data_IF_002009363525
#
_entry.id   IF_002009363525
#
_cell.length_a   1.000
_cell.length_b   1.000
_cell.length_c   1.000
_cell.angle_alpha   90.00
_cell.angle_beta   90.00
_cell.angle_gamma   90.00
#
_symmetry.space_group_name_H-M   'P 1'
#
loop_
_entity.id
_entity.type
_entity.pdbx_description
1 polymer ?
#
# COMPACT_ATOMS: atom_id res chain seq x y z
N UNK A 1 -2.47 16.95 12.12
CA UNK A 1 -1.58 15.84 11.34
C UNK A 1 0.40 16.41 11.72
N UNK A 2 0.35 17.20 11.11
CA UNK A 2 1.94 18.04 11.77
C UNK A 2 1.82 18.49 13.13
N UNK A 3 1.02 19.15 13.71
CA UNK A 3 0.85 19.78 15.55
C UNK A 3 0.65 18.64 16.30
N UNK A 4 0.31 17.25 15.74
CA UNK A 4 -0.40 16.32 16.47
C UNK A 4 -1.83 15.85 17.10
N UNK A 5 -2.40 16.91 16.33
CA UNK A 5 -4.08 17.07 16.69
C UNK A 5 -5.01 16.08 16.53
N UNK A 6 -4.77 15.07 15.45
CA UNK A 6 -5.13 13.73 14.82
C UNK A 6 -3.62 12.91 14.62
N UNK A 7 -4.12 11.45 14.39
CA UNK A 7 -3.02 10.62 14.69
C UNK A 7 -2.56 10.60 13.35
N UNK A 8 -1.31 9.55 13.00
CA UNK A 8 -1.19 8.91 11.44
C UNK A 8 -2.08 8.42 10.79
N UNK A 9 -3.31 7.74 11.21
CA UNK A 9 -4.44 6.78 11.08
C UNK A 9 -5.43 7.38 10.58
N UNK A 10 -5.73 8.84 11.49
CA UNK A 10 -6.92 9.76 10.70
C UNK A 10 -6.67 10.44 9.84
N UNK A 11 -5.61 11.06 9.66
CA UNK A 11 -4.53 11.52 8.72
C UNK A 11 -4.68 10.74 7.50
N UNK A 12 -4.11 9.80 7.38
CA UNK A 12 -4.47 8.84 6.19
C UNK A 12 -5.30 8.46 5.73
N UNK A 13 -6.64 8.44 6.57
CA UNK A 13 -8.28 8.25 6.27
C UNK A 13 -8.49 9.35 5.94
N UNK A 14 -8.44 10.20 6.15
CA UNK A 14 -8.54 11.27 5.23
C UNK A 14 -8.22 11.76 3.85
N UNK A 15 -7.14 11.51 3.85
CA UNK A 15 -6.06 11.44 2.69
C UNK A 15 -7.28 10.60 1.71
N UNK A 16 -7.38 9.19 2.10
CA UNK A 16 -7.87 8.46 1.49
C UNK A 16 -9.24 9.03 0.70
N UNK A 17 -10.02 9.40 1.86
CA UNK A 17 -11.82 9.99 1.64
C UNK A 17 -11.55 10.81 0.38
N UNK A 18 -10.48 12.01 0.41
CA UNK A 18 -10.06 12.89 -0.53
C UNK A 18 -9.66 12.53 -1.79
N UNK A 19 -8.88 11.86 -1.58
CA UNK A 19 -8.88 10.59 -2.78
C UNK A 19 -9.61 9.93 -3.69
N UNK A 20 -10.96 9.87 -3.28
CA UNK A 20 -12.16 8.89 -3.56
C UNK A 20 -12.11 7.84 -3.33
N UNK A 21 -11.36 7.49 -2.35
CA UNK A 21 -11.84 6.02 -1.61
C UNK A 21 -12.46 6.12 -0.85
N UNK A 22 -13.37 4.85 -1.08
CA UNK A 22 -14.01 4.60 0.12
C UNK A 22 -14.67 2.84 0.89
N UNK A 23 -14.86 2.75 1.82
CA UNK A 23 -15.05 1.73 2.79
C UNK A 23 -15.64 0.78 1.81
N UNK A 24 -16.22 -0.42 1.88
CA UNK A 24 -17.08 -1.24 1.26
C UNK A 24 -16.34 -1.79 -0.16
N UNK A 25 -15.75 -0.34 -0.78
CA UNK A 25 -15.40 -0.48 -2.43
C UNK A 25 -14.28 -1.25 -2.73
N UNK A 26 -14.18 -2.75 -3.23
CA UNK A 26 -13.34 -3.10 -3.23
C UNK A 26 -11.98 -2.56 -4.81
N UNK A 27 -12.47 -1.70 -5.56
CA UNK A 27 -11.79 -0.75 -6.58
C UNK A 27 -11.21 0.33 -6.22
N UNK A 28 -11.75 0.95 -4.95
CA UNK A 28 -11.56 1.99 -4.49
C UNK A 28 -11.23 1.97 -2.78
N UNK A 29 -10.96 0.87 -2.71
CA UNK A 29 -10.72 0.90 -0.94
C UNK A 29 -9.49 1.76 -0.08
N UNK A 30 -9.64 1.83 0.87
CA UNK A 30 -8.77 2.77 1.13
C UNK A 30 -7.18 1.99 1.40
N UNK A 31 -6.61 2.88 1.32
CA UNK A 31 -4.56 2.10 0.88
C UNK A 31 -4.40 2.95 1.75
N UNK A 32 -2.99 1.44 2.61
CA UNK A 32 -2.33 2.01 3.78
C UNK A 32 -0.84 1.57 3.51
N UNK A 33 -0.02 2.03 3.77
CA UNK A 33 1.50 1.52 3.52
C UNK A 33 1.69 0.35 4.84
N UNK A 34 2.24 -0.49 4.42
CA UNK A 34 2.86 -1.86 5.33
C UNK A 34 4.00 -0.80 6.08
N UNK A 35 3.79 -1.10 7.37
CA UNK A 35 4.98 -0.68 8.41
C UNK A 35 6.61 -1.20 8.77
N UNK A 36 6.15 -2.48 9.08
CA UNK A 36 7.40 -3.45 9.23
C UNK A 36 7.08 -4.95 8.22
N UNK A 37 8.44 -5.65 7.99
CA UNK A 37 8.24 -7.02 7.00
C UNK A 37 8.21 -7.93 8.21
N UNK A 38 7.91 -7.83 9.47
CA UNK A 38 7.64 -9.15 10.94
C UNK A 38 8.99 -9.75 10.68
N UNK A 39 9.78 -9.77 10.33
CA UNK A 39 11.61 -10.24 10.58
C UNK A 39 12.30 -10.41 11.67
N UNK A 40 12.44 -8.74 12.58
CA UNK A 40 12.56 -8.84 13.61
C UNK A 40 11.94 -9.57 14.78
N UNK A 41 12.40 -9.04 16.32
CA UNK A 41 12.13 -9.42 17.42
C UNK A 41 10.95 -8.21 17.62
N UNK A 42 11.15 -7.01 17.54
CA UNK A 42 9.91 -6.17 17.41
C UNK A 42 9.90 -5.76 16.29
N UNK A 43 8.89 -4.63 16.46
CA UNK A 43 8.30 -3.77 15.05
C UNK A 43 9.50 -2.72 14.90
N UNK A 44 10.09 -1.94 16.13
CA UNK A 44 10.84 -1.17 15.55
C UNK A 44 12.49 -1.62 14.89
N UNK A 45 12.53 -2.90 14.61
CA UNK A 45 14.23 -3.43 14.25
C UNK A 45 13.84 -3.77 12.71
N UNK A 46 12.75 -3.72 12.23
CA UNK A 46 12.57 -3.45 10.62
C UNK A 46 11.02 -2.79 10.19
N UNK A 47 11.49 -1.28 10.16
CA UNK A 47 10.87 -0.25 9.81
C UNK A 47 10.52 -0.14 8.33
N UNK A 48 9.87 -0.32 7.59
CA UNK A 48 9.41 0.20 6.15
C UNK A 48 10.52 1.59 5.61
N UNK A 49 11.25 1.42 4.95
CA UNK A 49 11.24 2.98 4.31
C UNK A 49 10.83 3.89 3.42
N UNK A 50 10.14 4.45 4.02
CA UNK A 50 9.09 5.59 2.80
C UNK A 50 9.33 6.09 1.72
N UNK A 51 10.62 5.84 1.62
CA UNK A 51 11.30 6.86 0.49
C UNK A 51 10.99 5.79 -1.06
N UNK A 52 11.15 4.51 -0.72
CA UNK A 52 10.88 3.33 -1.84
C UNK A 52 9.71 3.07 -2.36
N UNK A 53 9.02 2.66 -3.16
CA UNK A 53 7.99 1.88 -3.86
C UNK A 53 8.47 0.51 -2.98
N UNK A 54 7.26 0.01 -2.88
CA UNK A 54 7.14 -1.67 -3.21
C UNK A 54 8.10 -2.45 -4.14
N UNK A 55 7.63 -2.06 -5.43
CA UNK A 55 7.85 -2.35 -6.11
C UNK A 55 9.94 -2.42 -6.41
N UNK A 56 10.01 -1.03 -5.83
CA UNK A 56 11.88 -0.80 -6.03
C UNK A 56 12.51 -1.48 -4.81
N UNK A 57 11.75 -1.68 -3.76
CA UNK A 57 12.63 -2.60 -2.79
C UNK A 57 12.36 -3.71 -3.31
N UNK A 58 11.38 -4.55 -3.33
CA UNK A 58 11.63 -6.09 -3.54
C UNK A 58 12.31 -6.35 -5.28
N UNK A 59 12.22 -5.50 -6.24
CA UNK A 59 12.61 -5.87 -7.50
C UNK A 59 14.37 -5.43 -7.83
N UNK A 60 14.83 -4.01 -7.23
CA UNK A 60 15.68 -3.14 -7.61
C UNK A 60 15.63 -2.29 -8.43
N UNK A 61 16.34 -1.75 -8.66
CA UNK A 61 16.70 -0.47 -9.73
C UNK A 61 16.82 -0.87 -11.21
N UNK A 62 17.62 -2.06 -11.57
CA UNK A 62 17.86 -3.16 -12.78
C UNK A 62 16.88 -3.31 -13.17
N UNK A 63 15.71 -3.94 -12.32
CA UNK A 63 14.49 -4.40 -13.13
C UNK A 63 13.59 -3.37 -13.64
N UNK A 64 13.62 -1.95 -12.83
CA UNK A 64 12.37 -1.29 -13.27
C UNK A 64 13.28 -0.34 -14.50
N UNK A 65 14.88 0.07 -14.05
CA UNK A 65 15.13 0.49 -15.51
C UNK A 65 14.40 -0.26 -16.68
N UNK A 66 15.07 -1.19 -16.59
CA UNK A 66 14.54 -2.68 -17.56
C UNK A 66 12.64 -2.46 -18.35
N UNK A 67 12.14 -2.62 -17.38
CA UNK A 67 10.83 -2.24 -17.53
C UNK A 67 10.34 -0.68 -18.30
N UNK A 68 11.20 0.05 -17.93
CA UNK A 68 11.15 1.50 -18.17
C UNK A 68 11.50 1.62 -19.37
N UNK A 69 12.15 0.82 -20.06
CA UNK A 69 13.47 1.14 -21.21
C UNK A 69 12.71 0.27 -22.14
N UNK A 70 11.18 -0.53 -21.63
CA UNK A 70 10.28 -1.43 -22.95
C UNK A 70 9.85 -0.48 -23.54
N UNK A 71 8.91 -1.11 -24.74
CA UNK A 71 8.53 -1.10 -25.89
C UNK A 71 7.14 -0.12 -25.46
N UNK A 72 6.57 -0.47 -24.20
CA UNK A 72 5.37 0.94 -22.95
C UNK A 72 6.28 0.80 -21.73
N UNK A 73 6.87 1.98 -21.80
CA UNK A 73 7.56 2.60 -20.27
C UNK A 73 6.91 2.51 -19.09
N UNK A 74 7.03 1.18 -18.17
CA UNK A 74 6.25 1.60 -16.99
C UNK A 74 7.02 0.41 -15.90
N UNK A 75 7.25 1.42 -14.25
CA UNK A 75 7.75 0.95 -12.90
C UNK A 75 7.16 -0.51 -12.77
N UNK A 76 5.53 -0.46 -13.44
CA UNK A 76 4.60 -1.55 -12.59
C UNK A 76 3.76 -1.88 -13.57
N UNK A 77 3.48 -2.72 -13.65
CA UNK A 77 3.37 -3.88 -14.71
C UNK A 77 1.27 -3.93 -14.46
N UNK A 78 1.13 -3.77 -13.49
CA UNK A 78 -0.49 -3.56 -12.62
C UNK A 78 -0.91 -3.66 -11.75
N UNK A 79 -2.20 -2.75 -11.26
CA UNK A 79 -2.47 -2.59 -10.10
C UNK A 79 -3.83 -3.71 -9.97
N UNK A 80 -3.74 -4.75 -9.10
CA UNK A 80 -4.45 -5.46 -8.58
C UNK A 80 -5.03 -5.29 -7.05
N UNK A 81 -5.41 -4.40 -6.83
CA UNK A 81 -5.98 -3.86 -5.65
C UNK A 81 -7.04 -4.53 -5.65
N UNK A 82 -8.06 -5.09 -5.96
CA UNK A 82 -9.24 -5.76 -5.29
C UNK A 82 -8.56 -7.66 -5.04
N UNK A 83 -7.75 -7.63 -5.78
CA UNK A 83 -7.78 -9.14 -5.43
C UNK A 83 -6.76 -8.62 -3.61
N UNK A 84 -6.26 -7.87 -3.60
CA UNK A 84 -5.58 -7.46 -2.25
C UNK A 84 -6.60 -7.24 -1.08
N UNK A 85 -7.83 -6.51 -1.50
CA UNK A 85 -9.47 -6.15 -0.62
C UNK A 85 -9.82 -7.26 -0.58
N UNK A 86 -10.19 -8.59 -1.56
CA UNK A 86 -11.04 -9.63 -1.15
C UNK A 86 -9.82 -10.44 -0.05
N UNK A 87 -8.54 -10.59 -0.52
CA UNK A 87 -7.71 -11.31 0.50
C UNK A 87 -8.13 -11.15 1.63
N UNK A 88 -8.10 -9.83 2.05
CA UNK A 88 -8.22 -9.22 3.37
C UNK A 88 -9.75 -9.53 4.49
N UNK A 89 -10.70 -9.41 3.25
CA UNK A 89 -11.90 -10.06 3.38
C UNK A 89 -12.32 -11.53 3.86
N UNK A 90 -11.04 -12.02 3.12
CA UNK A 90 -11.96 -13.54 2.76
C UNK A 90 -11.99 -14.49 4.16
N UNK A 91 -11.65 -14.00 5.11
CA UNK A 91 -12.00 -14.70 6.57
C UNK A 91 -13.27 -14.10 7.24
N UNK A 92 -13.75 -13.14 6.54
CA UNK A 92 -14.91 -12.52 7.20
C UNK A 92 -16.04 -13.26 7.04
N UNK A 93 -16.81 -13.50 7.48
CA UNK A 93 -18.35 -14.09 7.36
C UNK A 93 -19.29 -13.69 6.78
N UNK A 94 -20.12 -13.34 5.70
CA UNK A 94 -21.21 -12.97 5.47
C UNK A 94 -21.70 -12.00 6.20
N UNK A 95 -21.88 -10.91 6.55
CA UNK A 95 -23.19 -10.72 6.82
C UNK A 95 -24.66 -10.89 6.79
N UNK A 96 -25.54 -11.56 7.22
CA UNK A 96 -26.83 -12.08 6.91
C UNK A 96 -27.63 -11.28 6.31
#
# INVERSE_FOLDING_TARGET
>A
WVHGDISNFDYIMALNNLAGRRIGDPNFHPIFPWITDFTGSSVSENWRDFTKTKFRLNKGDEQLDFTFDGPVPHHITDILSDITYYVYLARKTPIP
#
